data_IF_853998135186
#
_entry.id   IF_853998135186
#
_cell.length_a   1.000
_cell.length_b   1.000
_cell.length_c   1.000
_cell.angle_alpha   90.00
_cell.angle_beta   90.00
_cell.angle_gamma   90.00
#
_symmetry.space_group_name_H-M   'P 1'
#
loop_
_entity.id
_entity.type
_entity.pdbx_description
1 polymer ?
#
# COMPACT_ATOMS: atom_id res chain seq x y z
N UNK A 1 -12.54 -7.43 -15.45
CA UNK A 1 -12.08 -7.78 -14.05
C UNK A 1 -12.08 -6.52 -12.87
N UNK A 2 -12.83 -6.22 -11.95
CA UNK A 2 -12.23 -5.37 -10.98
C UNK A 2 -11.43 -6.14 -10.38
N UNK A 3 -10.43 -5.75 -9.74
CA UNK A 3 -9.14 -6.26 -9.00
C UNK A 3 -9.77 -5.91 -7.43
N UNK A 4 -9.31 -7.18 -6.30
CA UNK A 4 -9.68 -7.45 -5.40
C UNK A 4 -9.34 -6.18 -4.26
N UNK A 5 -10.34 -5.84 -3.67
CA UNK A 5 -9.74 -4.62 -3.09
C UNK A 5 -8.93 -5.60 -1.65
N UNK A 6 -7.58 -4.99 -1.88
CA UNK A 6 -6.73 -5.52 -1.09
C UNK A 6 -6.42 -4.75 0.13
N UNK A 7 -6.49 -4.53 1.41
CA UNK A 7 -5.49 -4.40 2.39
C UNK A 7 -6.36 -3.51 3.03
N UNK A 8 -7.20 -3.67 4.13
CA UNK A 8 -7.80 -3.12 5.20
C UNK A 8 -6.97 -1.97 6.00
N UNK A 9 -6.21 -1.07 5.11
CA UNK A 9 -6.25 -0.24 6.14
C UNK A 9 -6.53 1.15 6.29
N UNK A 10 -7.56 1.93 7.69
CA UNK A 10 -8.33 2.30 7.63
C UNK A 10 -8.23 4.06 7.05
N UNK A 11 -6.88 3.92 6.39
CA UNK A 11 -6.49 4.85 5.60
C UNK A 11 -6.52 4.86 4.46
N UNK A 12 -5.88 3.83 4.03
CA UNK A 12 -5.18 3.78 2.61
C UNK A 12 -6.56 3.31 1.81
N UNK A 13 -6.71 3.97 0.42
CA UNK A 13 -8.27 3.21 -0.34
C UNK A 13 -7.62 2.60 -1.48
N UNK A 14 -6.24 2.62 -1.86
CA UNK A 14 -5.82 2.26 -3.19
C UNK A 14 -4.32 2.17 -3.44
N UNK A 15 -3.80 1.72 -3.96
CA UNK A 15 -2.59 1.35 -4.40
C UNK A 15 -2.10 0.99 -5.42
N UNK A 16 -1.59 2.15 -6.28
CA UNK A 16 -0.97 1.59 -7.81
C UNK A 16 0.23 1.90 -8.18
N UNK A 17 1.05 0.68 -8.89
CA UNK A 17 2.26 0.82 -8.89
C UNK A 17 2.65 1.20 -10.82
N UNK A 18 3.29 1.55 -10.96
CA UNK A 18 3.33 1.85 -12.89
C UNK A 18 5.35 0.98 -13.00
N UNK A 19 5.47 0.45 -13.40
CA UNK A 19 6.94 -0.49 -13.45
C UNK A 19 7.32 -0.05 -14.51
N UNK A 20 7.43 0.97 -15.46
CA UNK A 20 7.35 1.66 -16.73
C UNK A 20 8.61 2.76 -16.17
N UNK A 21 8.00 3.23 -14.88
CA UNK A 21 8.63 4.37 -14.50
C UNK A 21 9.15 4.37 -12.24
N UNK A 22 8.78 2.83 -12.28
CA UNK A 22 8.94 2.51 -11.02
C UNK A 22 8.10 3.75 -10.02
N UNK A 23 6.82 3.89 -10.14
CA UNK A 23 6.20 4.74 -9.41
C UNK A 23 5.16 4.28 -8.53
N UNK A 24 5.70 4.47 -7.37
CA UNK A 24 4.26 3.87 -6.54
C UNK A 24 3.19 5.26 -6.16
N UNK A 25 2.26 4.94 -6.40
CA UNK A 25 0.82 5.92 -5.52
C UNK A 25 -0.22 5.53 -4.86
N UNK A 26 0.09 5.99 -3.76
CA UNK A 26 -1.09 5.87 -2.68
C UNK A 26 -1.79 6.49 -2.88
N UNK A 27 -3.36 6.14 -2.56
CA UNK A 27 -4.48 6.67 -2.72
C UNK A 27 -4.89 7.01 -1.43
N UNK A 28 -5.50 7.75 -0.36
CA UNK A 28 -5.93 7.62 1.06
C UNK A 28 -7.35 7.84 0.64
N UNK A 29 -8.35 7.15 1.64
CA UNK A 29 -9.57 7.76 1.66
C UNK A 29 -10.39 9.39 1.74
N UNK A 30 -8.81 10.52 2.18
CA UNK A 30 -9.26 11.48 2.31
C UNK A 30 -8.62 12.46 1.16
N UNK A 31 -8.57 11.60 0.02
CA UNK A 31 -8.74 12.53 -1.39
C UNK A 31 -6.89 12.82 -1.40
N UNK A 32 -6.06 12.20 -0.84
CA UNK A 32 -4.63 12.98 -0.37
C UNK A 32 -3.74 11.20 -1.39
N UNK A 33 -2.99 11.77 -2.21
CA UNK A 33 -2.40 11.09 -2.97
C UNK A 33 -0.93 11.34 -2.89
N UNK A 34 -0.12 10.06 -2.53
CA UNK A 34 1.01 10.34 -2.62
C UNK A 34 2.14 9.29 -3.69
N UNK A 35 2.66 9.95 -4.07
CA UNK A 35 3.68 9.12 -5.06
C UNK A 35 5.04 9.14 -4.84
N UNK A 36 6.07 8.01 -4.83
CA UNK A 36 7.20 7.48 -4.96
C UNK A 36 7.13 7.29 -6.02
N UNK A 37 8.75 7.48 -6.06
CA UNK A 37 9.77 7.57 -7.30
C UNK A 37 10.57 6.49 -7.33
N UNK A 38 11.25 5.51 -8.61
CA UNK A 38 12.35 4.87 -8.32
C UNK A 38 11.82 3.51 -6.75
N UNK A 39 11.25 3.71 -6.91
CA UNK A 39 10.34 1.88 -6.00
C UNK A 39 10.34 0.86 -7.03
N UNK A 40 11.36 0.33 -6.25
CA UNK A 40 11.84 -0.96 -6.80
C UNK A 40 10.64 -2.18 -6.96
N UNK A 41 10.64 -2.84 -8.06
CA UNK A 41 9.45 -3.74 -8.29
C UNK A 41 8.90 -4.84 -7.04
N UNK A 42 10.10 -5.73 -6.23
CA UNK A 42 10.27 -6.54 -5.47
C UNK A 42 9.54 -5.69 -4.38
N UNK A 43 9.78 -4.02 -4.01
CA UNK A 43 8.98 -3.73 -2.41
C UNK A 43 7.40 -3.71 -2.98
N UNK A 44 6.93 -3.49 -4.04
CA UNK A 44 5.75 -3.19 -4.52
C UNK A 44 4.98 -4.70 -4.18
N UNK A 45 5.89 -5.42 -4.08
CA UNK A 45 5.46 -7.22 -4.49
C UNK A 45 5.40 -7.74 -2.73
N UNK A 46 6.14 -7.17 -2.00
CA UNK A 46 6.44 -7.22 -0.81
C UNK A 46 5.04 -6.19 -0.18
N UNK A 47 5.11 -4.96 -0.52
CA UNK A 47 3.97 -4.17 0.22
C UNK A 47 2.57 -4.89 -0.12
N UNK A 48 2.52 -5.71 -1.79
CA UNK A 48 0.93 -6.10 -1.80
C UNK A 48 0.79 -7.65 -0.86
N UNK A 49 1.77 -8.26 -0.62
CA UNK A 49 1.99 -9.32 -0.22
C UNK A 49 1.64 -9.55 1.38
N UNK A 50 2.32 -8.05 1.51
CA UNK A 50 1.91 -7.61 3.40
C UNK A 50 0.61 -7.61 3.33
N UNK A 51 0.40 -8.54 4.25
CA UNK A 51 -1.17 -9.18 4.83
C UNK A 51 -0.85 -8.19 6.29
N UNK A 52 -2.35 -7.46 6.65
CA UNK A 52 -2.06 -6.74 7.52
C UNK A 52 -1.46 -7.71 8.91
N UNK A 53 -0.13 -6.79 9.30
CA UNK A 53 0.47 -7.35 10.50
C UNK A 53 -0.47 -7.08 11.58
N UNK A 54 -1.96 -7.71 12.20
CA UNK A 54 -2.16 -7.61 13.33
C UNK A 54 -1.91 -6.34 14.38
N UNK A 55 -1.76 -4.83 13.93
CA UNK A 55 -1.42 -3.84 14.97
C UNK A 55 -0.75 -4.97 16.01
N UNK A 56 0.80 -4.47 16.42
CA UNK A 56 1.74 -5.46 17.83
C UNK A 56 0.99 -4.47 18.49
N UNK A 57 -0.08 -5.06 19.29
CA UNK A 57 -1.10 -4.93 21.02
C UNK A 57 0.38 -3.78 21.48
N UNK A 58 0.33 -3.14 22.05
CA UNK A 58 1.20 -2.18 22.92
C UNK A 58 0.92 -3.47 24.07
N UNK A 59 1.91 -4.26 24.12
CA UNK A 59 2.81 -4.73 25.49
C UNK A 59 2.61 -3.65 27.07
N UNK A 60 1.64 -3.56 27.35
CA UNK A 60 1.18 -2.90 28.51
C UNK A 60 1.77 -3.83 29.62
N UNK A 61 3.47 -3.26 29.72
CA UNK A 61 3.95 -4.17 31.23
C UNK A 61 3.37 -3.41 32.61
#
# INVERSE_FOLDING_TARGET
MPIPEATSCSVIQGITYDAGTRSLRLTFKGGRHYSYVDVAPELYEELRDARVHPALEPSHG
#
